data_IF_198294263402
#
_entry.id   IF_198294263402
#
_cell.length_a   1.000
_cell.length_b   1.000
_cell.length_c   1.000
_cell.angle_alpha   90.00
_cell.angle_beta   90.00
_cell.angle_gamma   90.00
#
_symmetry.space_group_name_H-M   'P 1'
#
loop_
_entity.id
_entity.type
_entity.pdbx_description
1 polymer ?
#
# COMPACT_ATOMS: atom_id res chain seq x y z
N UNK A 1 0.21 15.13 20.55
CA UNK A 1 -0.56 16.63 20.70
C UNK A 1 0.81 17.67 20.67
N UNK A 2 0.79 19.26 19.91
CA UNK A 2 1.71 19.87 20.39
C UNK A 2 1.79 20.30 21.26
N UNK A 3 2.35 21.03 21.89
CA UNK A 3 2.42 21.73 23.02
C UNK A 3 1.89 23.77 22.67
N UNK A 4 1.21 23.86 23.45
CA UNK A 4 1.08 24.78 23.34
C UNK A 4 1.65 26.27 22.66
N UNK A 5 1.33 26.49 21.37
CA UNK A 5 2.11 27.79 20.94
C UNK A 5 2.94 27.28 19.99
N UNK A 6 2.93 26.52 19.81
CA UNK A 6 4.10 25.29 18.85
C UNK A 6 3.10 25.06 17.32
N UNK A 7 3.29 25.26 16.08
CA UNK A 7 2.32 24.90 14.74
C UNK A 7 2.94 23.36 14.34
N UNK A 8 2.30 23.09 13.04
CA UNK A 8 2.75 22.10 12.48
C UNK A 8 4.36 22.01 11.77
N UNK A 9 4.61 23.18 11.20
CA UNK A 9 5.94 23.85 10.85
C UNK A 9 7.17 23.55 12.14
N UNK A 10 6.94 23.82 13.06
CA UNK A 10 7.66 24.06 14.30
C UNK A 10 8.34 22.29 14.30
N UNK A 11 6.80 21.81 14.40
CA UNK A 11 7.18 20.11 14.24
C UNK A 11 7.67 19.47 13.57
N UNK A 12 7.83 20.21 12.22
CA UNK A 12 8.67 19.53 11.08
C UNK A 12 9.79 19.99 11.50
N UNK A 13 10.11 20.91 11.36
CA UNK A 13 11.54 21.63 11.86
C UNK A 13 12.12 20.74 12.52
N UNK A 14 11.73 20.31 13.26
CA UNK A 14 12.41 19.48 14.66
C UNK A 14 12.87 18.41 14.26
N UNK A 15 12.12 17.79 13.19
CA UNK A 15 12.08 16.28 12.97
C UNK A 15 13.30 16.33 11.62
N UNK A 16 13.09 17.45 10.90
CA UNK A 16 14.25 17.68 9.32
C UNK A 16 15.17 17.58 9.82
N UNK A 17 16.42 17.33 9.27
CA UNK A 17 16.52 16.77 8.33
C UNK A 17 16.48 15.30 9.07
N UNK A 18 15.78 14.23 8.21
CA UNK A 18 15.64 12.57 8.85
C UNK A 18 16.79 11.94 9.09
N UNK A 19 17.17 11.41 10.53
CA UNK A 19 18.27 10.55 11.21
C UNK A 19 19.33 9.28 9.86
N UNK A 20 17.91 9.17 8.96
CA UNK A 20 17.88 7.92 8.14
C UNK A 20 19.14 8.13 6.94
N UNK A 21 19.12 9.76 6.48
CA UNK A 21 20.04 10.46 5.66
C UNK A 21 21.22 11.81 5.86
N UNK A 22 20.59 11.58 7.00
CA UNK A 22 22.03 12.60 7.78
C UNK A 22 22.58 11.96 8.88
N UNK A 23 22.08 11.24 9.92
CA UNK A 23 22.97 10.73 10.85
C UNK A 23 22.90 10.92 12.18
N UNK A 24 23.73 10.39 12.88
CA UNK A 24 23.13 10.89 14.57
C UNK A 24 24.72 10.80 15.14
N UNK A 25 25.26 11.78 16.26
CA UNK A 25 24.51 12.50 16.58
C UNK A 25 24.13 13.79 15.31
N UNK A 26 23.05 14.85 15.46
CA UNK A 26 22.52 15.42 14.12
C UNK A 26 23.51 16.50 13.88
N UNK A 27 23.68 17.39 14.35
CA UNK A 27 24.73 18.12 14.79
C UNK A 27 26.08 17.90 13.85
N UNK A 28 26.63 16.56 14.74
CA UNK A 28 27.66 16.56 14.14
C UNK A 28 27.70 15.72 12.52
N UNK A 29 26.65 15.02 12.48
CA UNK A 29 26.54 14.46 11.25
C UNK A 29 26.02 15.46 10.27
N UNK A 30 25.58 16.57 10.34
CA UNK A 30 25.02 17.53 9.38
C UNK A 30 26.62 18.27 9.38
N UNK A 31 27.42 18.58 10.10
CA UNK A 31 28.69 19.11 10.16
C UNK A 31 29.80 18.13 8.99
N UNK A 32 30.32 16.49 9.56
CA UNK A 32 30.55 15.43 8.88
C UNK A 32 30.22 15.65 6.97
N UNK A 33 28.86 15.64 6.73
CA UNK A 33 28.09 15.66 5.21
C UNK A 33 28.50 16.73 4.86
N UNK A 34 28.65 18.06 5.17
CA UNK A 34 29.19 19.32 4.66
C UNK A 34 30.88 19.43 4.31
N UNK A 35 31.59 18.99 5.41
CA UNK A 35 33.05 19.02 5.15
C UNK A 35 33.43 17.37 4.14
N UNK A 36 32.87 16.94 4.02
CA UNK A 36 32.96 15.53 3.65
C UNK A 36 32.39 15.14 2.14
N UNK A 37 31.47 15.52 2.09
CA UNK A 37 30.50 15.60 0.58
C UNK A 37 31.24 16.15 -0.42
N UNK A 38 31.38 15.43 -1.86
CA UNK A 38 32.24 16.42 -2.71
C UNK A 38 31.30 17.31 -3.78
N UNK A 39 30.12 17.30 -3.27
CA UNK A 39 28.77 18.02 -4.26
C UNK A 39 27.47 18.35 -3.37
N UNK A 40 26.73 19.42 -3.11
CA UNK A 40 26.11 19.62 -3.20
C UNK A 40 24.65 18.61 -2.86
N UNK A 41 24.08 18.38 -1.74
CA UNK A 41 22.75 17.38 -1.77
C UNK A 41 21.35 18.24 -2.96
N UNK A 42 21.58 19.42 -2.73
CA UNK A 42 20.32 20.01 -3.41
C UNK A 42 19.16 19.75 -3.21
N UNK A 43 18.59 18.72 -3.61
CA UNK A 43 17.22 17.85 -2.28
C UNK A 43 17.27 16.84 -1.97
N UNK A 44 18.45 15.65 -2.31
CA UNK A 44 18.61 14.59 -1.38
C UNK A 44 18.78 14.54 -0.28
N UNK A 45 17.75 14.00 0.41
CA UNK A 45 17.62 13.93 2.01
C UNK A 45 16.68 15.47 2.33
N UNK A 46 16.29 16.00 1.77
CA UNK A 46 15.28 17.04 1.80
C UNK A 46 13.90 16.98 2.05
N UNK A 47 13.28 17.50 1.83
CA UNK A 47 11.91 16.97 2.03
C UNK A 47 10.62 18.01 1.45
N UNK A 48 10.09 16.88 0.73
CA UNK A 48 8.41 17.56 -0.38
C UNK A 48 7.04 17.34 0.31
N UNK A 49 6.77 18.30 0.45
CA UNK A 49 4.89 17.96 0.97
C UNK A 49 3.72 19.54 0.56
N UNK A 50 3.03 18.68 1.40
CA UNK A 50 1.74 19.78 1.81
C UNK A 50 2.00 20.54 2.90
N UNK A 51 1.82 21.57 2.61
CA UNK A 51 1.26 22.66 4.18
C UNK A 51 -0.37 22.90 4.00
N UNK A 52 -1.55 22.88 4.57
CA UNK A 52 -2.73 22.72 4.26
C UNK A 52 -2.70 24.29 5.29
N UNK A 53 -4.00 24.62 4.80
CA UNK A 53 -4.47 25.87 5.54
C UNK A 53 -5.17 25.57 6.84
N UNK A 54 -5.43 24.32 6.94
CA UNK A 54 -6.61 23.87 8.24
C UNK A 54 -5.08 23.72 9.65
N UNK A 55 -3.73 24.06 9.31
CA UNK A 55 -2.83 23.92 9.83
C UNK A 55 -2.31 22.53 9.61
N UNK A 56 -2.74 21.34 9.12
CA UNK A 56 -2.28 19.90 8.79
C UNK A 56 -0.84 19.78 8.01
N UNK A 57 0.26 19.04 8.04
CA UNK A 57 1.34 19.19 6.89
C UNK A 57 1.41 17.68 6.81
N UNK A 58 1.80 17.58 5.37
CA UNK A 58 2.23 15.65 4.93
C UNK A 58 3.01 16.05 4.51
N UNK A 59 4.70 16.04 5.05
CA UNK A 59 5.48 15.84 4.26
C UNK A 59 6.52 14.07 4.15
N UNK A 60 6.88 13.77 2.57
CA UNK A 60 8.05 13.40 2.62
C UNK A 60 9.25 13.21 2.40
N UNK A 61 10.20 12.23 2.56
CA UNK A 61 11.82 12.06 2.68
C UNK A 61 12.39 12.44 1.16
N UNK A 62 12.99 13.22 0.56
CA UNK A 62 13.57 13.60 -1.00
C UNK A 62 14.31 12.60 -0.85
N UNK A 63 14.35 11.25 -1.56
CA UNK A 63 15.26 9.94 -1.72
C UNK A 63 14.62 9.29 -3.03
N UNK A 64 15.61 8.47 -3.91
CA UNK A 64 14.77 7.44 -4.98
C UNK A 64 14.31 8.47 -5.92
N UNK A 65 14.98 9.75 -5.94
CA UNK A 65 14.22 10.84 -7.08
C UNK A 65 15.33 10.77 -8.40
N UNK A 66 15.16 11.45 -9.23
CA UNK A 66 15.50 12.00 -10.66
C UNK A 66 15.50 13.57 -10.27
N UNK A 67 16.57 14.32 -10.40
CA UNK A 67 17.19 15.47 -10.46
C UNK A 67 17.10 15.92 -12.06
N UNK A 68 16.10 16.68 -12.82
CA UNK A 68 16.08 16.96 -14.14
C UNK A 68 16.30 18.11 -14.14
N UNK A 69 17.41 18.51 -14.80
CA UNK A 69 17.64 20.68 -15.19
C UNK A 69 18.50 20.36 -16.13
N UNK A 70 18.13 21.41 -17.62
CA UNK A 70 18.84 21.79 -18.19
C UNK A 70 19.26 20.84 -19.44
N UNK A 71 18.42 19.66 -19.64
CA UNK A 71 18.84 18.38 -20.31
C UNK A 71 19.73 17.62 -19.43
N UNK A 72 20.29 17.81 -18.12
CA UNK A 72 20.85 16.97 -17.38
C UNK A 72 20.05 16.12 -16.25
N UNK A 73 20.07 14.92 -16.47
CA UNK A 73 19.21 14.12 -15.60
C UNK A 73 20.86 14.03 -13.89
N UNK A 74 20.41 14.16 -12.86
CA UNK A 74 21.10 13.58 -11.81
C UNK A 74 20.20 12.48 -10.69
N UNK A 75 21.01 11.50 -10.63
CA UNK A 75 20.93 10.25 -9.63
C UNK A 75 21.72 10.22 -8.39
N UNK A 76 21.06 10.54 -6.96
CA UNK A 76 21.82 11.05 -6.27
C UNK A 76 21.48 9.51 -4.92
N UNK A 77 22.28 8.72 -4.40
CA UNK A 77 22.07 7.96 -3.42
C UNK A 77 22.45 8.04 -2.66
N UNK A 78 22.92 7.31 -1.57
CA UNK A 78 23.54 6.59 -0.46
C UNK A 78 23.11 5.38 0.41
N UNK A 79 24.20 5.04 1.47
CA UNK A 79 24.22 4.43 2.39
C UNK A 79 24.29 4.73 3.61
N UNK A 80 23.64 4.11 4.74
CA UNK A 80 23.95 4.40 6.24
C UNK A 80 24.71 3.97 6.53
N UNK A 81 25.94 4.76 7.07
CA UNK A 81 27.47 4.01 7.58
C UNK A 81 27.04 3.21 9.03
N UNK A 82 27.58 2.82 9.13
CA UNK A 82 27.87 2.48 11.05
C UNK A 82 28.90 2.02 11.47
N UNK A 83 29.48 1.66 12.83
CA UNK A 83 30.35 1.50 13.31
C UNK A 83 30.77 -0.17 12.51
N UNK A 84 30.35 -1.34 12.24
CA UNK A 84 30.30 -2.20 11.84
C UNK A 84 30.08 -2.66 10.17
N UNK A 85 29.60 -1.00 9.63
CA UNK A 85 29.77 -1.48 8.11
C UNK A 85 30.79 -1.76 7.35
N UNK A 86 30.69 -2.94 6.32
CA UNK A 86 31.55 -3.31 5.49
C UNK A 86 31.61 -1.90 4.53
N UNK A 87 32.45 -1.15 3.87
CA UNK A 87 32.62 -0.04 3.00
C UNK A 87 31.78 -0.89 1.36
N UNK A 88 32.58 -2.01 1.15
CA UNK A 88 32.08 -2.29 -0.30
C UNK A 88 30.93 -3.14 -0.36
N UNK A 89 30.33 -3.54 0.83
CA UNK A 89 28.99 -3.68 1.03
C UNK A 89 28.04 -2.45 1.06
N UNK A 90 28.18 -1.04 1.65
CA UNK A 90 27.28 -0.02 1.09
C UNK A 90 27.57 0.71 -0.10
N UNK A 91 29.15 0.56 -0.86
CA UNK A 91 28.63 0.67 -2.27
C UNK A 91 28.10 0.13 -2.68
N UNK A 92 27.95 -1.20 -3.09
CA UNK A 92 27.00 -2.36 -3.65
C UNK A 92 25.82 -2.09 -3.79
N UNK A 93 25.29 -1.92 -2.12
CA UNK A 93 24.12 -1.51 -1.70
C UNK A 93 23.52 -0.01 -2.32
N UNK A 94 24.60 1.14 -2.69
CA UNK A 94 24.39 2.34 -3.40
C UNK A 94 24.21 1.99 -4.80
N UNK A 95 25.10 1.47 -5.43
CA UNK A 95 24.78 0.68 -6.81
C UNK A 95 23.28 0.54 -7.16
N UNK A 96 22.64 -0.90 -6.46
CA UNK A 96 21.66 -1.42 -6.31
C UNK A 96 20.46 -0.29 -6.59
N UNK A 97 20.49 0.57 -5.07
CA UNK A 97 19.42 1.81 -4.92
C UNK A 97 19.55 2.81 -6.20
N UNK A 98 20.28 2.80 -7.16
CA UNK A 98 20.85 3.68 -8.24
C UNK A 98 20.16 3.29 -9.60
N UNK A 99 20.11 1.87 -9.87
CA UNK A 99 20.12 0.80 -11.20
C UNK A 99 18.31 1.29 -11.90
N UNK A 100 17.99 0.77 -10.68
CA UNK A 100 16.17 1.05 -10.98
C UNK A 100 16.23 2.88 -11.74
N UNK A 101 16.98 3.61 -11.51
CA UNK A 101 16.83 4.81 -11.58
C UNK A 101 17.20 5.23 -12.93
N UNK A 102 18.44 4.36 -13.15
CA UNK A 102 18.96 4.35 -14.11
C UNK A 102 18.71 3.75 -15.62
N UNK A 103 17.69 2.69 -15.08
CA UNK A 103 17.38 2.43 -16.55
C UNK A 103 16.18 3.08 -16.72
N UNK A 104 15.46 3.34 -15.79
CA UNK A 104 13.99 4.71 -16.37
C UNK A 104 14.63 5.67 -16.98
N UNK A 105 15.91 6.24 -17.09
CA UNK A 105 16.45 7.14 -17.43
C UNK A 105 17.10 7.00 -18.95
N UNK A 106 17.07 5.37 -19.25
CA UNK A 106 17.32 4.77 -20.45
C UNK A 106 16.53 4.62 -21.44
N UNK A 107 15.19 5.02 -20.82
CA UNK A 107 14.04 4.13 -21.50
C UNK A 107 14.17 3.22 -21.86
N UNK A 108 14.64 1.74 -21.06
CA UNK A 108 14.45 0.63 -21.64
C UNK A 108 13.17 0.68 -20.42
N UNK A 109 12.36 -0.10 -21.88
CA UNK A 109 10.98 -0.23 -21.27
C UNK A 109 11.44 -1.21 -19.49
N UNK A 110 10.90 -1.10 -18.64
CA UNK A 110 10.97 -2.22 -17.46
C UNK A 110 10.52 -3.81 -18.25
N UNK A 111 11.76 -4.42 -18.14
CA UNK A 111 11.00 -5.90 -18.53
C UNK A 111 9.95 -6.11 -17.96
N UNK A 112 8.96 -6.07 -19.29
CA UNK A 112 7.38 -6.95 -18.54
C UNK A 112 8.50 -8.12 -17.57
N UNK A 113 7.52 -7.85 -16.01
CA UNK A 113 7.58 -8.51 -15.09
C UNK A 113 6.75 -9.49 -15.63
N UNK A 114 6.13 -9.98 -16.90
CA UNK A 114 5.64 -11.03 -17.10
C UNK A 114 4.83 -10.75 -18.57
N UNK A 115 4.53 -11.69 -19.74
CA UNK A 115 3.74 -11.13 -20.79
C UNK A 115 2.40 -11.25 -20.57
N UNK A 116 1.78 -10.96 -19.13
CA UNK A 116 0.58 -10.48 -18.71
C UNK A 116 0.18 -9.47 -19.21
N UNK A 117 -1.03 -10.02 -20.22
CA UNK A 117 -1.54 -8.66 -20.88
C UNK A 117 -3.17 -8.47 -19.79
N UNK A 118 -2.98 -7.79 -19.08
CA UNK A 118 -4.43 -8.08 -17.80
C UNK A 118 -5.71 -8.02 -19.10
N UNK A 119 -6.59 -8.94 -18.80
CA UNK A 119 -7.83 -9.06 -19.47
C UNK A 119 -8.85 -7.74 -19.24
N UNK A 120 -8.14 -7.23 -19.84
CA UNK A 120 -9.06 -5.89 -19.57
C UNK A 120 -10.94 -5.65 -18.78
N UNK A 121 -10.47 -6.65 -17.55
CA UNK A 121 -11.67 -6.35 -17.21
C UNK A 121 -12.56 -5.70 -16.60
N UNK A 122 -11.35 -4.68 -16.12
CA UNK A 122 -12.00 -3.40 -15.63
C UNK A 122 -12.84 -2.30 -16.52
N UNK A 123 -12.19 -2.80 -17.91
CA UNK A 123 -12.83 -1.70 -19.19
C UNK A 123 -14.13 -1.34 -18.80
N UNK A 124 -14.57 -0.31 -19.08
CA UNK A 124 -15.46 0.75 -18.64
C UNK A 124 -16.02 0.53 -17.23
N UNK A 125 -15.37 0.26 -16.31
CA UNK A 125 -15.94 0.01 -14.66
C UNK A 125 -15.35 1.47 -14.12
N UNK A 126 -16.49 1.84 -13.68
CA UNK A 126 -16.01 2.68 -12.79
C UNK A 126 -16.17 2.51 -11.06
N UNK A 127 -14.81 2.39 -10.44
CA UNK A 127 -14.26 1.87 -9.73
C UNK A 127 -14.02 3.42 -8.51
N UNK A 128 -14.71 3.39 -7.12
CA UNK A 128 -14.39 4.14 -5.87
C UNK A 128 -13.68 3.68 -4.96
N UNK A 129 -12.46 4.37 -5.01
CA UNK A 129 -11.73 3.62 -4.22
C UNK A 129 -11.39 4.82 -3.19
N UNK A 130 -11.52 4.06 -1.89
CA UNK A 130 -11.95 5.02 -0.07
C UNK A 130 -10.55 4.85 0.10
N UNK A 131 -9.65 6.02 0.37
CA UNK A 131 -8.65 6.20 1.02
C UNK A 131 -8.84 6.85 2.57
N UNK A 132 -8.03 5.22 3.23
CA UNK A 132 -7.79 5.56 4.81
C UNK A 132 -6.93 5.78 5.10
N UNK A 133 -5.88 7.01 4.63
CA UNK A 133 -4.95 7.10 4.98
C UNK A 133 -3.30 6.61 5.04
N UNK A 134 -3.34 5.95 3.97
CA UNK A 134 -2.49 4.74 3.61
C UNK A 134 -1.63 4.85 2.36
N UNK A 135 -0.23 4.82 2.37
CA UNK A 135 1.13 5.23 1.58
C UNK A 135 0.43 4.45 0.23
N UNK A 136 -0.04 3.49 0.01
CA UNK A 136 -0.20 2.45 -1.11
C UNK A 136 -1.49 2.61 -1.66
N UNK A 137 -2.12 3.66 -1.20
CA UNK A 137 -3.75 4.18 -2.36
C UNK A 137 -3.74 3.90 -3.83
N UNK A 138 -2.27 4.69 -3.70
CA UNK A 138 -2.63 5.02 -5.34
C UNK A 138 -1.67 4.31 -6.10
N UNK A 139 -0.78 3.17 -5.32
CA UNK A 139 -0.48 2.50 -6.23
C UNK A 139 -1.75 1.57 -6.23
N UNK A 140 -2.58 1.19 -5.43
CA UNK A 140 -3.87 -0.13 -6.01
C UNK A 140 -4.55 0.59 -6.55
N UNK A 141 -4.94 2.04 -6.98
CA UNK A 141 -5.80 2.52 -7.60
C UNK A 141 -4.88 2.65 -9.06
N UNK A 142 -3.47 2.54 -9.37
CA UNK A 142 -3.13 2.28 -10.19
C UNK A 142 -3.34 0.89 -10.69
N UNK A 143 -3.07 -0.11 -10.32
CA UNK A 143 -3.17 -1.67 -10.57
C UNK A 143 -4.60 -1.74 -11.32
N UNK A 144 -5.63 -1.31 -10.45
CA UNK A 144 -7.15 -0.99 -11.31
C UNK A 144 -7.32 -0.42 -12.46
N UNK A 145 -6.55 0.73 -12.73
CA UNK A 145 -6.32 1.11 -14.04
C UNK A 145 -5.64 0.57 -14.89
N UNK A 146 -4.48 -0.30 -14.55
CA UNK A 146 -3.48 -1.50 -15.34
C UNK A 146 -4.80 -2.29 -15.69
N UNK A 147 -5.71 -3.08 -14.99
CA UNK A 147 -6.78 -3.63 -15.85
C UNK A 147 -7.99 -2.92 -16.73
N UNK A 148 -7.62 -1.56 -16.59
CA UNK A 148 -8.57 -1.08 -17.57
C UNK A 148 -10.17 -0.03 -17.09
N UNK A 149 -9.75 -0.15 -15.34
CA UNK A 149 -10.65 0.71 -15.20
C UNK A 149 -10.51 2.02 -15.10
N UNK A 150 -11.78 3.03 -14.76
CA UNK A 150 -11.46 4.10 -14.95
C UNK A 150 -11.74 4.43 -12.82
N UNK A 151 -10.50 5.06 -11.94
CA UNK A 151 -10.61 4.98 -10.24
C UNK A 151 -10.78 6.26 -10.44
N UNK A 152 -11.43 6.37 -9.59
CA UNK A 152 -12.19 7.65 -8.56
C UNK A 152 -11.50 7.58 -6.89
N UNK A 153 -10.32 7.87 -6.88
CA UNK A 153 -10.03 7.97 -5.18
C UNK A 153 -10.40 8.77 -4.30
N UNK A 154 -11.20 9.19 -3.41
CA UNK A 154 -11.50 10.03 -2.63
C UNK A 154 -11.45 9.26 -0.76
N UNK A 155 -10.95 10.35 0.10
CA UNK A 155 -10.63 10.23 1.47
C UNK A 155 -12.03 9.73 2.22
N UNK A 156 -11.63 8.91 3.41
CA UNK A 156 -12.68 7.92 3.91
C UNK A 156 -13.84 9.27 4.38
N UNK A 157 -13.54 10.84 4.64
CA UNK A 157 -14.50 11.14 5.28
C UNK A 157 -15.69 11.66 4.22
N UNK A 158 -15.42 11.56 2.71
CA UNK A 158 -16.49 11.76 1.56
C UNK A 158 -16.71 10.92 0.81
N UNK A 159 -16.43 9.27 1.74
CA UNK A 159 -16.58 8.29 1.24
C UNK A 159 -18.90 8.23 0.82
N UNK A 160 -19.15 8.85 1.80
CA UNK A 160 -21.10 8.55 1.83
C UNK A 160 -21.46 9.69 1.07
N UNK A 161 -20.92 10.30 0.09
CA UNK A 161 -21.48 11.35 -0.42
C UNK A 161 -21.09 10.85 -2.11
N UNK A 162 -19.73 10.06 -1.75
CA UNK A 162 -19.49 9.50 -3.42
C UNK A 162 -20.46 8.29 -3.30
N UNK A 163 -20.56 7.78 -2.63
CA UNK A 163 -21.89 6.31 -2.67
C UNK A 163 -22.98 6.76 -3.18
N UNK A 164 -23.48 8.01 -3.30
CA UNK A 164 -24.83 8.41 -4.16
C UNK A 164 -24.34 8.39 -5.60
N UNK A 165 -23.36 8.30 -5.90
CA UNK A 165 -23.03 8.43 -7.52
C UNK A 165 -23.59 6.39 -7.83
N UNK A 166 -23.42 6.49 -8.92
CA UNK A 166 -23.12 4.99 -9.57
C UNK A 166 -21.69 4.62 -9.75
N UNK A 167 -21.42 3.19 -8.91
CA UNK A 167 -19.68 2.42 -9.18
C UNK A 167 -20.46 1.09 -9.54
N UNK A 168 -19.43 0.67 -10.04
CA UNK A 168 -19.18 -0.85 -10.42
C UNK A 168 -18.71 -1.71 -9.38
N UNK A 169 -17.78 -0.97 -8.58
CA UNK A 169 -16.77 -1.60 -7.57
C UNK A 169 -16.48 -0.83 -6.77
N UNK A 170 -16.44 -0.99 -4.91
CA UNK A 170 -16.12 -0.06 -3.61
C UNK A 170 -14.30 -0.53 -3.98
N UNK A 171 -14.00 0.15 -3.60
CA UNK A 171 -12.37 -0.56 -3.05
C UNK A 171 -12.44 0.00 -1.58
N UNK A 172 -11.89 -0.50 -0.13
CA UNK A 172 -11.22 0.19 0.92
C UNK A 172 -10.02 0.05 1.27
N UNK A 173 -9.61 1.17 0.91
CA UNK A 173 -8.04 0.63 1.03
C UNK A 173 -7.33 0.62 2.15
N UNK A 174 -6.40 -0.60 2.22
CA UNK A 174 -5.14 -0.37 3.62
C UNK A 174 -5.76 1.06 4.20
N UNK A 175 -5.26 0.98 5.60
CA UNK A 175 -5.25 1.99 6.37
C UNK A 175 -4.10 1.78 8.26
N UNK A 176 -3.77 2.89 8.49
CA UNK A 176 -3.41 2.58 9.55
C UNK A 176 -4.96 2.36 10.88
N UNK A 177 -4.26 1.91 12.21
CA UNK A 177 -5.63 1.88 13.40
C UNK A 177 -6.24 0.83 13.20
N UNK A 178 -7.65 1.03 13.32
CA UNK A 178 -8.66 0.24 12.99
C UNK A 178 -9.52 0.39 12.49
N UNK A 179 -10.73 -0.42 11.84
CA UNK A 179 -11.91 0.18 10.65
C UNK A 179 -12.76 1.11 11.79
N UNK A 180 -13.31 1.24 12.81
CA UNK A 180 -13.66 1.67 13.79
C UNK A 180 -13.27 3.24 13.53
N UNK A 181 -12.22 3.60 13.89
CA UNK A 181 -11.35 4.98 13.17
C UNK A 181 -12.11 5.80 12.59
N UNK A 182 -12.38 4.66 11.07
CA UNK A 182 -12.31 5.14 10.13
C UNK A 182 -14.19 5.38 9.92
N UNK A 183 -14.95 4.61 10.15
CA UNK A 183 -16.03 3.90 10.36
C UNK A 183 -16.96 3.37 8.87
N UNK A 184 -15.68 2.89 8.83
CA UNK A 184 -15.88 1.93 7.50
C UNK A 184 -16.97 0.85 7.59
N UNK A 185 -17.72 0.48 8.91
CA UNK A 185 -18.95 -0.46 8.54
C UNK A 185 -19.91 0.42 8.01
N UNK A 186 -20.26 1.65 8.62
CA UNK A 186 -21.39 2.56 7.44
C UNK A 186 -21.20 2.53 6.22
N UNK A 187 -19.82 2.50 5.45
CA UNK A 187 -19.46 2.79 4.19
C UNK A 187 -19.84 1.09 3.42
N UNK A 188 -19.58 0.28 4.28
CA UNK A 188 -19.78 -1.18 3.87
C UNK A 188 -21.61 -1.23 4.10
N UNK A 189 -22.25 -0.74 4.71
CA UNK A 189 -23.80 -1.17 4.49
C UNK A 189 -24.75 -0.25 3.81
N UNK A 190 -23.99 0.95 3.61
CA UNK A 190 -24.28 1.99 2.08
C UNK A 190 -24.30 1.22 1.06
N UNK A 191 -23.01 0.33 0.64
CA UNK A 191 -22.16 -0.13 -0.47
C UNK A 191 -23.90 -1.17 -0.50
N UNK A 192 -23.78 -2.04 0.62
CA UNK A 192 -24.58 -3.18 0.24
C UNK A 192 -26.05 -2.81 0.12
N UNK A 193 -26.87 -1.56 0.53
CA UNK A 193 -27.97 -1.85 0.90
C UNK A 193 -28.40 -0.99 -1.19
N UNK A 194 -27.27 -0.56 -1.71
CA UNK A 194 -26.76 -0.12 -3.17
C UNK A 194 -26.64 -1.77 -4.25
N UNK A 195 -26.52 -3.02 -3.73
CA UNK A 195 -26.14 -4.26 -4.23
C UNK A 195 -24.41 -3.94 -4.53
N UNK A 196 -23.93 -2.69 -4.52
CA UNK A 196 -22.59 -2.36 -4.46
C UNK A 196 -21.55 -3.36 -4.24
N UNK A 197 -20.69 -3.87 -5.29
CA UNK A 197 -19.60 -4.95 -4.83
C UNK A 197 -18.39 -4.27 -3.67
N UNK A 198 -17.85 -5.11 -3.24
CA UNK A 198 -16.68 -4.22 -1.44
C UNK A 198 -15.75 -5.05 -1.76
N UNK A 199 -14.35 -4.38 -2.35
CA UNK A 199 -13.15 -5.32 -1.91
C UNK A 199 -12.54 -5.09 -1.06
N UNK A 200 -12.11 -5.32 -0.24
CA UNK A 200 -11.11 -4.59 0.85
C UNK A 200 -9.82 -5.47 0.93
N UNK A 201 -8.63 -4.27 1.28
CA UNK A 201 -7.61 -4.65 1.33
C UNK A 201 -6.66 -4.06 3.09
N UNK A 202 -6.21 -5.17 3.26
CA UNK A 202 -5.64 -5.07 4.69
C UNK A 202 -6.75 -4.67 6.11
N UNK A 203 -6.89 -3.47 5.70
CA UNK A 203 -7.84 -2.77 6.91
C UNK A 203 -9.10 -2.91 6.19
N UNK A 204 -9.47 -3.17 5.15
CA UNK A 204 -10.34 -3.06 4.48
C UNK A 204 -11.08 -4.44 4.43
N UNK A 205 -10.55 -5.34 4.38
CA UNK A 205 -10.61 -6.70 4.70
C UNK A 205 -11.22 -7.11 6.55
N UNK A 206 -10.20 -6.49 7.13
CA UNK A 206 -10.93 -6.82 8.70
C UNK A 206 -12.02 -5.96 8.79
N UNK A 207 -12.23 -4.93 8.47
CA UNK A 207 -13.74 -3.94 8.60
C UNK A 207 -14.75 -4.97 7.81
N UNK A 208 -14.41 -5.71 6.81
CA UNK A 208 -15.29 -6.69 6.27
C UNK A 208 -15.55 -8.20 7.28
N UNK A 209 -14.63 -8.74 7.59
CA UNK A 209 -14.65 -9.56 8.81
C UNK A 209 -15.48 -8.72 10.21
N UNK A 210 -15.43 -7.94 10.55
CA UNK A 210 -16.26 -7.01 11.99
C UNK A 210 -17.15 -6.85 11.37
N UNK A 211 -17.38 -6.32 10.33
CA UNK A 211 -18.87 -5.94 9.77
C UNK A 211 -20.05 -6.90 9.76
N UNK A 212 -19.35 -8.91 9.88
CA UNK A 212 -20.43 -9.33 9.80
C UNK A 212 -20.44 -9.95 10.85
N UNK A 213 -19.38 -9.82 11.51
CA UNK A 213 -19.67 -10.28 13.17
C UNK A 213 -17.85 -11.41 13.70
N UNK A 214 -17.07 -11.04 12.45
CA UNK A 214 -15.41 -11.79 13.18
C UNK A 214 -15.16 -10.74 13.85
N UNK A 215 -14.20 -10.71 14.79
CA UNK A 215 -12.63 -11.01 15.76
C UNK A 215 -11.59 -10.26 14.94
N UNK A 216 -11.33 -9.41 15.12
CA UNK A 216 -9.44 -8.97 15.12
C UNK A 216 -8.78 -9.69 15.76
N UNK A 217 -7.87 -9.82 15.52
CA UNK A 217 -6.85 -10.49 16.70
C UNK A 217 -5.64 -9.95 16.20
N UNK A 218 -3.96 -9.97 16.97
CA UNK A 218 -2.98 -8.78 17.01
C UNK A 218 -2.15 -10.28 17.31
N UNK A 219 -1.03 -9.66 15.72
CA UNK A 219 0.09 -10.70 15.55
C UNK A 219 0.91 -10.01 16.87
N UNK A 220 1.77 -11.93 17.36
CA UNK A 220 2.82 -11.29 18.31
C UNK A 220 4.17 -10.41 17.90
N UNK A 221 4.28 -10.71 16.49
CA UNK A 221 5.17 -9.53 15.48
C UNK A 221 4.68 -8.95 14.55
N UNK A 222 4.27 -7.70 14.60
CA UNK A 222 4.13 -7.39 13.13
C UNK A 222 4.66 -7.53 12.20
N UNK A 223 3.64 -8.21 11.14
CA UNK A 223 4.58 -8.49 9.63
C UNK A 223 4.37 -7.21 9.41
N UNK A 224 5.93 -7.02 8.57
CA UNK A 224 5.50 -5.04 8.09
C UNK A 224 6.65 -5.69 6.99
N UNK A 225 6.67 -5.51 5.44
CA UNK A 225 7.27 -5.68 4.49
C UNK A 225 8.07 -7.11 4.17
N UNK A 226 6.93 -8.04 4.92
CA UNK A 226 7.58 -9.49 4.86
C UNK A 226 6.93 -10.77 3.63
N UNK A 227 7.46 -11.13 3.08
CA UNK A 227 7.09 -11.83 1.80
C UNK A 227 6.61 -13.28 3.03
N UNK A 228 5.54 -13.50 2.51
CA UNK A 228 4.90 -14.69 3.53
C UNK A 228 4.23 -15.77 1.65
N UNK A 229 4.16 -17.18 2.65
CA UNK A 229 3.75 -17.95 1.55
C UNK A 229 2.26 -18.20 2.26
N UNK A 230 1.40 -18.48 1.36
CA UNK A 230 0.11 -18.19 1.39
C UNK A 230 -0.87 -19.75 0.50
N UNK A 231 -1.62 -20.64 1.51
CA UNK A 231 -2.39 -21.74 0.40
C UNK A 231 -3.28 -21.34 0.03
N UNK A 232 -4.01 -21.34 -1.22
CA UNK A 232 -4.78 -21.06 -1.45
C UNK A 232 -6.18 -22.09 -1.71
N UNK A 233 -6.94 -21.48 -1.61
CA UNK A 233 -8.50 -22.55 -1.04
C UNK A 233 -9.16 -22.70 -2.07
N UNK A 234 -9.21 -21.94 -2.94
CA UNK A 234 -10.29 -21.17 -4.09
C UNK A 234 -11.31 -20.08 -3.70
N UNK A 235 -12.17 -20.07 -4.19
CA UNK A 235 -12.93 -18.50 -4.16
C UNK A 235 -12.79 -17.65 -5.50
N UNK A 236 -13.51 -16.74 -5.25
CA UNK A 236 -13.53 -15.58 -6.83
C UNK A 236 -12.40 -14.74 -6.49
N UNK A 237 -11.69 -14.29 -5.35
CA UNK A 237 -10.93 -13.37 -5.71
C UNK A 237 -9.30 -14.11 -6.04
N UNK A 238 -9.62 -15.65 -5.36
CA UNK A 238 -8.42 -16.59 -5.56
C UNK A 238 -8.59 -17.06 -7.18
N UNK A 239 -9.38 -17.17 -8.10
CA UNK A 239 -9.59 -17.47 -9.86
C UNK A 239 -8.57 -17.37 -10.54
N UNK A 240 -7.57 -18.78 -10.79
CA UNK A 240 -6.98 -18.94 -11.50
C UNK A 240 -5.61 -18.56 -11.23
N UNK A 241 -5.67 -18.65 -9.33
CA UNK A 241 -4.07 -18.72 -8.71
C UNK A 241 -3.68 -20.16 -8.84
N UNK A 242 -2.33 -19.78 -8.50
CA UNK A 242 -1.80 -21.36 -8.20
C UNK A 242 -2.04 -21.66 -6.62
N UNK A 243 -2.26 -22.91 -6.28
CA UNK A 243 -2.51 -23.42 -5.18
C UNK A 243 -1.75 -22.74 -3.63
N UNK A 244 -0.16 -22.35 -3.74
CA UNK A 244 0.80 -21.43 -3.54
C UNK A 244 0.71 -20.54 -3.87
N UNK A 245 0.60 -19.13 -3.42
CA UNK A 245 1.41 -17.94 -3.64
C UNK A 245 2.32 -17.22 -2.68
N UNK A 246 3.22 -16.17 -3.15
CA UNK A 246 3.76 -15.30 -2.26
C UNK A 246 3.43 -13.78 -1.87
N UNK A 247 3.25 -13.27 -1.33
CA UNK A 247 2.30 -11.84 -1.28
C UNK A 247 3.31 -10.96 0.00
N UNK A 248 3.24 -10.32 -0.20
CA UNK A 248 3.89 -9.26 0.50
C UNK A 248 2.50 -8.60 2.19
N UNK A 249 3.21 -8.47 3.43
CA UNK A 249 2.25 -8.63 4.98
C UNK A 249 3.35 -7.22 5.00
N UNK A 250 2.17 -6.27 5.31
CA UNK A 250 2.11 -5.05 6.10
C UNK A 250 0.99 -4.96 7.29
N UNK A 251 1.11 -5.80 8.35
CA UNK A 251 -0.16 -5.59 9.22
C UNK A 251 0.08 -5.92 10.23
N UNK A 252 -0.42 -5.92 11.38
CA UNK A 252 0.09 -6.67 12.72
C UNK A 252 -1.36 -6.75 13.46
N UNK A 253 -2.75 -6.22 13.13
CA UNK A 253 -3.59 -6.49 12.80
C UNK A 253 -4.40 -8.15 12.03
N UNK A 254 -5.57 -8.57 12.20
CA UNK A 254 -5.81 -9.40 11.15
C UNK A 254 -7.28 -10.56 11.81
N UNK A 255 -8.19 -10.84 10.71
CA UNK A 255 -9.39 -11.08 11.68
C UNK A 255 -9.07 -12.75 11.60
N UNK A 256 -9.82 -13.16 12.93
CA UNK A 256 -9.27 -14.48 13.98
C UNK A 256 -10.18 -15.56 13.14
N UNK A 257 -9.26 -16.41 12.58
CA UNK A 257 -9.72 -17.36 11.95
C UNK A 257 -11.18 -18.31 12.62
N UNK A 258 -11.28 -18.04 13.70
CA UNK A 258 -12.26 -19.11 14.68
C UNK A 258 -13.23 -18.46 15.17
N UNK A 259 -13.04 -16.92 14.35
CA UNK A 259 -13.87 -16.18 14.84
C UNK A 259 -14.30 -15.63 13.68
N UNK A 260 -14.21 -16.23 12.65
CA UNK A 260 -14.91 -15.60 11.12
C UNK A 260 -16.47 -16.76 10.92
N UNK A 261 -17.63 -15.91 10.91
CA UNK A 261 -18.61 -16.54 10.67
C UNK A 261 -19.24 -17.06 9.35
N UNK A 262 -20.13 -18.13 9.80
CA UNK A 262 -20.69 -18.99 8.80
C UNK A 262 -21.07 -18.52 7.15
N UNK A 263 -21.11 -17.18 7.18
CA UNK A 263 -21.67 -16.41 6.00
C UNK A 263 -20.64 -16.04 5.42
N UNK A 264 -19.56 -16.10 5.76
CA UNK A 264 -17.89 -15.85 5.21
C UNK A 264 -17.03 -17.29 5.21
N UNK A 265 -16.38 -17.14 4.20
CA UNK A 265 -15.74 -18.38 3.84
C UNK A 265 -13.76 -17.63 3.86
N UNK A 266 -12.99 -18.16 4.73
CA UNK A 266 -11.67 -18.47 4.33
C UNK A 266 -11.20 -19.14 3.08
N UNK A 267 -10.73 -18.02 2.14
CA UNK A 267 -10.42 -18.45 0.74
C UNK A 267 -9.09 -18.84 0.52
N UNK A 268 -7.89 -18.20 1.58
CA UNK A 268 -6.52 -18.26 1.91
C UNK A 268 -5.76 -18.26 2.32
N UNK A 269 -4.85 -18.71 3.23
CA UNK A 269 -4.18 -18.89 4.82
C UNK A 269 -2.65 -19.14 4.71
N UNK A 270 -2.17 -18.31 5.47
CA UNK A 270 -0.72 -18.50 5.61
C UNK A 270 -0.09 -19.94 6.76
N UNK A 271 0.60 -20.30 6.44
CA UNK A 271 1.16 -21.54 7.47
C UNK A 271 1.07 -21.65 8.62
N UNK A 272 1.07 -20.09 9.36
CA UNK A 272 0.71 -19.94 10.49
C UNK A 272 -0.65 -19.67 10.91
N UNK A 273 -1.75 -19.90 9.78
CA UNK A 273 -3.19 -20.00 9.96
C UNK A 273 -4.14 -18.92 9.69
N UNK A 274 -3.15 -17.78 9.51
CA UNK A 274 -3.75 -16.31 9.68
C UNK A 274 -4.59 -16.33 8.32
N UNK A 275 -5.93 -15.93 8.27
CA UNK A 275 -6.59 -15.51 7.40
C UNK A 275 -6.32 -15.07 6.20
N UNK A 276 -5.71 -14.74 5.36
CA UNK A 276 -5.32 -13.92 4.23
C UNK A 276 -6.42 -13.62 3.12
N UNK A 277 -7.38 -13.78 3.21
CA UNK A 277 -8.49 -13.66 1.59
C UNK A 277 -10.01 -14.36 2.55
N UNK A 278 -10.99 -13.46 2.55
CA UNK A 278 -12.09 -13.61 2.87
C UNK A 278 -12.86 -13.15 2.23
N UNK A 279 -14.04 -13.73 1.63
CA UNK A 279 -15.43 -13.46 0.70
C UNK A 279 -16.78 -14.53 1.43
N UNK A 280 -17.64 -13.41 1.39
CA UNK A 280 -18.91 -13.52 1.24
C UNK A 280 -19.49 -14.52 0.57
N UNK A 281 -20.29 -15.75 1.16
CA UNK A 281 -20.38 -16.59 0.34
C UNK A 281 -21.61 -16.61 -0.31
N UNK A 282 -22.43 -15.27 -0.78
CA UNK A 282 -23.78 -15.00 -1.41
C UNK A 282 -23.36 -13.64 -1.99
N UNK A 283 -22.97 -13.05 -1.20
CA UNK A 283 -22.75 -11.57 -1.48
C UNK A 283 -21.69 -11.16 -2.19
N UNK A 284 -21.67 -10.04 -2.96
CA UNK A 284 -20.45 -9.23 -3.88
C UNK A 284 -19.72 -8.54 -2.60
N UNK A 285 -19.02 -9.74 -2.03
CA UNK A 285 -18.03 -8.94 -0.86
C UNK A 285 -17.05 -9.96 -0.79
N UNK A 286 -15.91 -9.16 -0.69
CA UNK A 286 -14.62 -9.96 0.01
C UNK A 286 -13.19 -9.13 0.36
N UNK A 287 -12.00 -9.74 0.23
CA UNK A 287 -11.09 -8.90 0.69
C UNK A 287 -10.06 -9.94 0.80
N UNK A 288 -8.74 -9.19 0.81
CA UNK A 288 -7.41 -9.92 1.29
C UNK A 288 -6.45 -8.88 2.05
N UNK A 289 -5.96 -9.81 3.29
CA UNK A 289 -4.98 -9.28 4.66
C UNK A 289 -3.94 -8.45 4.31
N UNK A 290 -3.57 -9.45 3.05
CA UNK A 290 -2.13 -8.59 1.86
C UNK A 290 -2.05 -7.61 0.98
N UNK A 291 -1.46 -6.59 0.88
CA UNK A 291 -0.96 -5.92 -0.46
C UNK A 291 -0.75 -6.47 -1.32
N UNK A 292 -1.63 -6.61 -2.64
CA UNK A 292 -1.75 -7.18 -3.89
C UNK A 292 -0.69 -6.23 -4.28
N UNK A 293 -1.15 -4.38 -4.45
CA UNK A 293 0.49 -3.57 -4.89
C UNK A 293 1.52 -4.34 -4.60
N UNK A 294 2.07 -4.51 -3.45
CA UNK A 294 3.41 -4.52 -3.06
C UNK A 294 3.80 -5.33 -4.24
N UNK A 295 5.18 -4.85 -4.26
CA UNK A 295 6.39 -5.24 -5.23
C UNK A 295 6.61 -6.88 -4.62
N UNK A 296 6.07 -7.30 -3.57
CA UNK A 296 6.56 -8.43 -2.60
C UNK A 296 5.63 -9.45 -3.52
N UNK A 297 4.17 -8.90 -3.66
CA UNK A 297 3.21 -9.95 -4.68
C UNK A 297 3.36 -9.81 -5.86
N UNK A 298 4.59 -9.20 -6.55
CA UNK A 298 4.41 -9.10 -7.80
C UNK A 298 4.99 -10.82 -8.88
N UNK A 299 5.44 -11.29 -7.70
CA UNK A 299 5.72 -12.53 -8.31
C UNK A 299 4.58 -13.35 -9.05
N UNK A 300 4.39 -13.87 -10.16
CA UNK A 300 3.44 -14.71 -10.87
C UNK A 300 2.34 -13.28 -11.09
N UNK A 301 2.57 -12.36 -11.18
CA UNK A 301 1.15 -11.30 -11.36
C UNK A 301 0.29 -11.71 -10.60
N UNK A 302 0.63 -12.04 -9.07
CA UNK A 302 -0.46 -12.61 -8.19
C UNK A 302 -1.27 -11.22 -8.18
N UNK A 303 -0.74 -10.19 -7.64
CA UNK A 303 -1.57 -8.70 -7.24
C UNK A 303 -2.47 -8.38 -8.55
N UNK A 304 -1.70 -8.51 -9.71
CA UNK A 304 -3.21 -8.16 -10.58
C UNK A 304 -4.11 -8.72 -11.39
N UNK A 305 -3.83 -10.09 -10.84
CA UNK A 305 -4.95 -11.39 -10.85
C UNK A 305 -5.76 -10.93 -9.62
N UNK A 306 -5.09 -10.53 -8.36
CA UNK A 306 -6.38 -10.38 -7.63
C UNK A 306 -7.60 -9.04 -8.06
N UNK A 307 -6.77 -7.79 -8.60
CA UNK A 307 -7.48 -6.92 -8.34
C UNK A 307 -8.65 -7.25 -9.67
N UNK A 308 -7.93 -7.98 -10.38
CA UNK A 308 -8.57 -8.03 -12.05
C UNK A 308 -9.93 -9.74 -11.33
N UNK A 309 -10.07 -9.91 -10.63
CA UNK A 309 -10.83 -11.19 -9.58
C UNK A 309 -11.81 -10.62 -9.03
N UNK A 310 -11.47 -8.88 -8.29
CA UNK A 310 -12.01 -8.21 -7.46
C UNK A 310 -13.41 -8.30 -8.50
N UNK A 311 -13.39 -7.98 -9.65
CA UNK A 311 -14.41 -7.54 -10.15
C UNK A 311 -15.87 -8.71 -10.66
N UNK A 312 -14.65 -9.91 -10.22
CA UNK A 312 -15.30 -11.38 -10.31
C UNK A 312 -16.22 -11.50 -8.92
N UNK A 313 -16.63 -10.70 -7.91
CA UNK A 313 -17.22 -10.67 -6.88
C UNK A 313 -18.56 -11.07 -6.76
N UNK A 314 -19.72 -10.16 -8.35
CA UNK A 314 -20.51 -9.82 -8.74
C UNK A 314 -21.15 -11.47 -9.46
N UNK A 315 -20.35 -12.34 -9.44
CA UNK A 315 -20.43 -13.66 -9.76
C UNK A 315 -20.72 -14.85 -8.75
N UNK A 316 -21.84 -15.82 -9.05
CA UNK A 316 -21.99 -16.76 -7.98
C UNK A 316 -20.12 -17.05 -7.69
N UNK A 317 -20.28 -17.46 -6.42
CA UNK A 317 -19.47 -18.27 -5.52
C UNK A 317 -19.77 -19.72 -6.41
N UNK A 318 -18.31 -20.49 -6.84
CA UNK A 318 -18.40 -21.39 -7.26
C UNK A 318 -17.73 -22.55 -6.21
#
# INVERSE_FOLDING_TARGET
MLRPGFDSLDAFLTHAWAVTVTGAPKLWAMQFVEDNERSSRRWYAGAIGCVNFDGSINTGLTIRTIRMKDGLAEVRVGATCLFDSDPAAEDRECQVKAAALFQALRGDPPKPLSAFAPDATGSGKQVLLIDHDDSFVHMLADYFRQVGADVTVVRHVHAQDMLKRNWDLLVLSPGPGRPEDFGISKTIGTALDRNLPVFGVCLGVQAIGEYFGGQLGQLGQPAHGRPSRVQVRGGRLMHNLPNEIVIGRYHSLYVERDSVPDVLQVTATTEDGVAMAIEHKTLPVGGVQFHPESLMSLGGEVGLRIVENAFRLRQPAN
#
